data_IF_332591987169
#
_entry.id   IF_332591987169
#
_cell.length_a   1.000
_cell.length_b   1.000
_cell.length_c   1.000
_cell.angle_alpha   90.00
_cell.angle_beta   90.00
_cell.angle_gamma   90.00
#
_symmetry.space_group_name_H-M   'P 1'
#
loop_
_entity.id
_entity.type
_entity.pdbx_description
1 polymer ?
#
# COMPACT_ATOMS: atom_id res chain seq x y z
N UNK A 1 14.51 19.08 24.41
CA UNK A 1 14.61 20.62 23.95
C UNK A 1 13.38 20.85 23.61
N UNK A 2 12.34 21.90 24.50
CA UNK A 2 11.20 22.84 23.77
C UNK A 2 11.10 23.14 21.99
N UNK A 3 10.20 23.08 21.67
CA UNK A 3 9.82 22.95 20.26
C UNK A 3 9.78 24.42 19.90
N UNK A 4 9.52 25.21 20.65
CA UNK A 4 8.89 26.67 20.66
C UNK A 4 10.80 27.77 20.97
N UNK A 5 11.54 26.50 21.67
CA UNK A 5 12.89 26.85 22.39
C UNK A 5 13.68 26.87 21.04
N UNK A 6 13.45 25.31 20.11
CA UNK A 6 14.06 25.11 19.06
C UNK A 6 14.13 26.25 17.54
N UNK A 7 12.99 26.79 17.81
CA UNK A 7 12.42 27.36 16.90
C UNK A 7 12.93 28.48 16.76
N UNK A 8 12.92 29.28 18.32
CA UNK A 8 13.57 30.57 18.00
C UNK A 8 15.30 30.48 17.57
N UNK A 9 15.90 29.29 18.07
CA UNK A 9 16.84 29.33 17.70
C UNK A 9 17.83 28.83 16.33
N UNK A 10 16.52 28.59 15.34
CA UNK A 10 16.62 28.39 13.89
C UNK A 10 16.41 29.87 13.29
N UNK A 11 15.53 30.76 14.29
CA UNK A 11 15.08 32.15 13.60
C UNK A 11 16.37 33.15 14.03
N UNK A 12 17.30 32.45 14.64
CA UNK A 12 18.19 33.81 15.07
C UNK A 12 19.36 34.06 14.35
N UNK A 13 19.53 33.13 13.07
CA UNK A 13 20.54 33.36 12.41
C UNK A 13 20.62 34.77 11.91
N UNK A 14 21.50 35.61 11.58
CA UNK A 14 21.48 36.72 10.95
C UNK A 14 21.50 36.98 9.46
N UNK A 15 20.29 37.59 8.74
CA UNK A 15 20.02 38.04 7.68
C UNK A 15 21.38 38.55 6.42
N UNK A 16 21.59 38.31 5.46
CA UNK A 16 22.19 38.86 4.55
C UNK A 16 21.50 40.49 3.98
N UNK A 17 22.20 41.68 3.15
CA UNK A 17 21.16 42.28 2.81
C UNK A 17 20.93 42.72 2.11
N UNK A 18 19.62 42.90 2.13
CA UNK A 18 18.68 43.97 1.11
C UNK A 18 18.42 43.26 -0.68
N UNK A 19 17.45 42.89 -0.70
CA UNK A 19 16.97 42.93 -2.37
C UNK A 19 15.54 42.57 -1.92
N UNK A 20 14.86 42.50 -3.25
CA UNK A 20 13.07 42.45 -3.10
C UNK A 20 12.54 41.25 -2.97
N UNK A 21 13.21 40.30 -2.43
CA UNK A 21 12.69 38.93 -2.02
C UNK A 21 12.57 38.77 -0.71
N UNK A 22 12.48 40.04 0.23
CA UNK A 22 12.55 40.06 1.47
C UNK A 22 10.98 38.89 2.08
N UNK A 23 10.05 38.54 1.14
CA UNK A 23 8.85 38.12 2.30
C UNK A 23 8.90 36.66 2.06
N UNK A 24 9.26 36.23 0.72
CA UNK A 24 10.16 35.16 0.34
C UNK A 24 11.05 34.58 1.17
N UNK A 25 11.94 34.52 1.48
CA UNK A 25 13.06 34.65 2.09
C UNK A 25 12.89 34.15 3.80
N UNK A 26 11.99 35.13 3.92
CA UNK A 26 11.34 35.29 5.72
C UNK A 26 10.26 34.24 5.70
N UNK A 27 9.23 33.76 4.76
CA UNK A 27 8.76 32.46 4.86
C UNK A 27 9.40 31.11 4.67
N UNK A 28 10.44 31.37 3.80
CA UNK A 28 11.05 29.71 3.42
C UNK A 28 11.81 29.65 4.68
N UNK A 29 12.85 30.51 5.24
CA UNK A 29 13.32 31.02 6.46
C UNK A 29 12.43 30.27 8.12
N UNK A 30 11.39 31.03 8.06
CA UNK A 30 9.92 30.31 9.20
C UNK A 30 10.09 28.95 8.66
N UNK A 31 9.40 29.02 7.93
CA UNK A 31 9.17 27.19 7.21
C UNK A 31 10.71 26.23 7.87
N UNK A 32 11.73 26.74 7.52
CA UNK A 32 12.70 25.85 7.71
C UNK A 32 13.06 25.50 9.16
N UNK A 33 12.83 27.18 10.16
CA UNK A 33 12.95 26.89 11.03
C UNK A 33 11.95 25.85 12.22
N UNK A 34 10.56 25.72 11.73
CA UNK A 34 9.66 25.06 12.15
C UNK A 34 9.73 23.45 11.68
N UNK A 35 9.95 23.06 10.45
CA UNK A 35 10.64 21.93 10.35
C UNK A 35 12.33 21.54 11.26
N UNK A 36 13.30 22.27 10.95
CA UNK A 36 14.35 21.74 12.03
C UNK A 36 13.59 21.15 13.25
N UNK A 37 13.35 22.14 13.53
CA UNK A 37 12.64 22.10 15.28
C UNK A 37 11.67 20.99 15.61
N UNK A 38 10.63 20.68 14.60
CA UNK A 38 10.12 19.45 14.49
C UNK A 38 10.84 18.24 14.23
N UNK A 39 11.70 18.26 13.46
CA UNK A 39 12.65 16.73 13.72
C UNK A 39 13.25 16.84 14.48
N UNK A 40 13.93 17.47 15.66
CA UNK A 40 14.42 17.60 16.71
C UNK A 40 13.96 17.22 17.78
N UNK A 41 12.33 17.80 18.14
CA UNK A 41 12.01 17.93 19.65
C UNK A 41 10.72 16.92 19.27
N UNK A 42 10.10 16.24 17.94
CA UNK A 42 9.15 14.99 18.44
C UNK A 42 9.44 14.01 17.79
N UNK A 43 9.24 12.82 18.39
CA UNK A 43 9.59 11.83 18.13
C UNK A 43 9.81 11.29 16.61
N UNK A 44 10.43 11.00 16.32
CA UNK A 44 10.26 10.33 14.43
C UNK A 44 9.21 9.19 14.59
N UNK A 45 7.93 9.67 14.31
CA UNK A 45 6.84 8.45 14.14
C UNK A 45 6.75 8.09 12.98
N UNK A 46 7.60 7.64 12.32
CA UNK A 46 7.05 7.03 10.56
C UNK A 46 5.63 6.62 10.89
N UNK A 47 4.80 7.18 10.56
CA UNK A 47 3.23 7.04 10.06
C UNK A 47 3.04 6.43 8.67
N UNK A 48 3.55 5.49 8.36
CA UNK A 48 3.46 4.75 7.31
C UNK A 48 1.58 4.99 7.04
N UNK A 49 1.08 5.98 6.43
CA UNK A 49 -0.13 6.04 6.22
C UNK A 49 -0.35 4.40 4.67
N UNK A 50 0.75 3.43 4.55
CA UNK A 50 0.65 2.35 3.80
C UNK A 50 0.61 1.30 4.56
N UNK A 51 0.56 1.09 6.21
CA UNK A 51 0.09 -0.15 6.81
C UNK A 51 -1.27 0.25 7.14
N UNK A 52 -2.20 -0.96 6.52
CA UNK A 52 -3.41 -1.25 6.67
C UNK A 52 -3.19 -1.53 8.59
N UNK A 53 -3.73 -1.08 9.18
CA UNK A 53 -3.82 -1.60 10.52
C UNK A 53 -4.50 -2.82 10.65
N UNK A 54 -4.91 -3.27 10.26
CA UNK A 54 -4.81 -4.87 9.71
C UNK A 54 -4.91 -5.49 8.63
N UNK A 55 -5.05 -6.81 8.03
CA UNK A 55 -4.87 -6.78 7.04
C UNK A 55 -6.55 -6.90 6.64
N UNK A 56 -7.23 -6.66 5.80
CA UNK A 56 -8.86 -6.41 5.73
C UNK A 56 -8.88 -8.21 5.71
N UNK A 57 -10.33 -8.41 6.13
CA UNK A 57 -11.21 -9.48 6.41
C UNK A 57 -11.35 -10.48 5.16
N UNK A 58 -11.71 -9.47 3.86
CA UNK A 58 -12.44 -10.05 2.43
C UNK A 58 -10.23 -10.24 1.94
N UNK A 59 -9.66 -10.24 2.38
CA UNK A 59 -8.48 -10.47 1.63
C UNK A 59 -7.73 -11.39 2.30
N UNK A 60 -8.11 -11.67 3.79
CA UNK A 60 -7.58 -13.39 4.71
C UNK A 60 -7.13 -14.22 3.72
N UNK A 61 -8.43 -14.61 2.90
CA UNK A 61 -8.58 -15.71 1.96
C UNK A 61 -7.68 -15.97 0.94
N UNK A 62 -7.78 -15.02 0.28
CA UNK A 62 -6.92 -14.78 -0.78
C UNK A 62 -4.97 -14.94 -0.16
N UNK A 63 -4.73 -14.15 0.63
CA UNK A 63 -3.19 -14.11 1.87
C UNK A 63 -2.98 -15.74 1.83
N UNK A 64 -4.10 -16.18 2.46
CA UNK A 64 -3.81 -17.71 2.49
C UNK A 64 -3.27 -18.52 1.93
N UNK A 65 -4.27 -18.27 0.66
CA UNK A 65 -3.99 -19.49 -0.49
C UNK A 65 -2.43 -19.33 -0.78
N UNK A 66 -2.46 -18.22 -1.12
CA UNK A 66 -1.02 -16.76 -1.63
C UNK A 66 0.27 -17.90 -0.07
N UNK A 67 0.11 -17.61 0.89
CA UNK A 67 0.57 -18.30 2.07
C UNK A 67 1.11 -20.38 1.95
N UNK A 68 -0.19 -20.64 1.86
CA UNK A 68 0.31 -22.13 1.79
C UNK A 68 0.48 -22.53 0.18
N UNK A 69 0.29 -21.76 -1.18
CA UNK A 69 1.40 -22.09 -2.16
C UNK A 69 2.62 -21.66 -2.06
N UNK A 70 3.15 -20.75 -1.55
CA UNK A 70 4.48 -20.18 -0.40
C UNK A 70 4.72 -21.24 -0.20
N UNK A 71 4.28 -21.75 1.29
CA UNK A 71 4.94 -23.22 1.61
C UNK A 71 5.12 -24.01 1.16
N UNK A 72 4.06 -24.62 0.63
CA UNK A 72 3.97 -25.87 -0.41
C UNK A 72 5.43 -25.09 -1.40
N UNK A 73 5.77 -24.93 -2.55
CA UNK A 73 6.67 -24.56 -3.04
C UNK A 73 8.30 -24.43 -2.37
N UNK A 74 8.24 -23.94 -1.09
CA UNK A 74 9.29 -24.13 0.13
C UNK A 74 9.71 -25.66 0.15
N UNK A 75 8.71 -25.84 0.59
CA UNK A 75 8.90 -27.49 1.19
C UNK A 75 9.03 -28.32 -0.08
N UNK A 76 9.31 -28.56 -1.56
CA UNK A 76 9.81 -28.76 -2.16
C UNK A 76 11.30 -29.02 -2.43
N UNK A 77 11.89 -27.98 -1.96
CA UNK A 77 13.55 -28.09 -1.53
C UNK A 77 13.88 -29.33 -0.55
N UNK A 78 12.75 -29.83 0.32
CA UNK A 78 12.92 -31.18 1.23
C UNK A 78 12.86 -32.39 0.35
N UNK A 79 12.27 -32.44 -0.48
CA UNK A 79 11.70 -33.69 -1.65
C UNK A 79 12.82 -34.32 -2.45
N UNK A 80 12.80 -35.48 -2.30
CA UNK A 80 14.38 -36.19 -3.05
C UNK A 80 13.91 -37.46 -3.84
N UNK A 81 12.90 -38.04 -3.69
CA UNK A 81 12.35 -39.04 -4.85
C UNK A 81 11.15 -38.40 -5.15
N UNK A 82 10.42 -39.11 -6.33
CA UNK A 82 9.41 -38.84 -6.96
C UNK A 82 8.02 -39.67 -6.06
N UNK A 83 8.25 -40.36 -5.22
CA UNK A 83 7.53 -41.16 -4.67
C UNK A 83 7.18 -39.78 -3.43
N UNK A 84 8.08 -39.26 -2.70
CA UNK A 84 7.83 -38.27 -1.72
C UNK A 84 6.98 -37.05 -2.48
N UNK A 85 7.47 -36.94 -3.77
CA UNK A 85 6.86 -35.82 -4.81
C UNK A 85 5.42 -35.91 -4.95
N UNK A 86 4.81 -37.56 -5.20
CA UNK A 86 3.68 -37.88 -4.96
C UNK A 86 3.09 -37.63 -3.85
N UNK A 87 3.56 -37.96 -2.89
CA UNK A 87 2.68 -38.20 -1.28
C UNK A 87 2.26 -36.34 -1.29
N UNK A 88 3.27 -35.57 -1.15
CA UNK A 88 3.34 -34.52 -0.93
C UNK A 88 2.45 -33.54 -1.44
N UNK A 89 2.51 -33.91 -3.17
CA UNK A 89 1.14 -33.23 -3.96
C UNK A 89 -0.38 -33.84 -3.42
N UNK A 90 -0.13 -35.49 -3.41
CA UNK A 90 -1.80 -35.83 -3.35
C UNK A 90 -1.60 -35.38 -1.81
N UNK A 91 -1.42 -34.97 -0.73
CA UNK A 91 -1.96 -34.72 0.25
C UNK A 91 -2.24 -32.72 0.00
N UNK A 92 -1.60 -32.14 -0.61
CA UNK A 92 -1.74 -30.77 -0.95
C UNK A 92 -2.62 -30.23 -2.21
N UNK A 93 -2.85 -30.90 -3.02
CA UNK A 93 -3.48 -30.35 -4.14
C UNK A 93 -4.69 -29.98 -4.23
N UNK A 94 -5.34 -31.56 -3.29
CA UNK A 94 -7.03 -31.22 -3.40
C UNK A 94 -7.89 -30.13 -2.84
N UNK A 95 -6.86 -29.72 -1.41
CA UNK A 95 -7.01 -28.67 -0.99
C UNK A 95 -6.97 -27.34 -1.38
N UNK A 96 -5.77 -27.22 -1.91
CA UNK A 96 -5.45 -26.04 -2.53
C UNK A 96 -6.79 -25.53 -3.87
N UNK A 97 -6.82 -26.74 -4.66
CA UNK A 97 -7.81 -26.82 -5.47
C UNK A 97 -8.84 -26.45 -5.61
N UNK A 98 -9.80 -26.86 -4.27
CA UNK A 98 -10.83 -26.14 -3.79
C UNK A 98 -11.04 -24.92 -3.31
N UNK A 99 -9.72 -24.59 -2.37
CA UNK A 99 -9.87 -22.92 -1.68
C UNK A 99 -9.58 -22.03 -3.11
N UNK A 100 -8.82 -22.74 -4.34
CA UNK A 100 -8.49 -21.75 -5.21
C UNK A 100 -9.52 -21.72 -6.05
N UNK A 101 -10.40 -22.57 -6.40
CA UNK A 101 -11.75 -22.68 -7.07
C UNK A 101 -13.25 -21.65 -6.31
N UNK A 102 -13.12 -22.16 -5.43
CA UNK A 102 -13.77 -21.30 -4.37
C UNK A 102 -13.46 -19.78 -4.01
N UNK A 103 -12.49 -19.44 -4.67
CA UNK A 103 -12.18 -17.70 -4.34
C UNK A 103 -11.89 -17.36 -5.76
N UNK A 104 -11.80 -17.98 -7.17
CA UNK A 104 -11.62 -17.86 -8.08
C UNK A 104 -12.52 -17.93 -9.42
N UNK A 105 -14.06 -18.39 -9.18
CA UNK A 105 -14.48 -19.20 -9.31
C UNK A 105 -14.26 -18.84 -11.45
N UNK A 106 -14.85 -17.81 -11.59
CA UNK A 106 -14.40 -17.32 -13.15
C UNK A 106 -12.74 -17.35 -13.99
N UNK A 107 -12.07 -17.86 -12.90
CA UNK A 107 -10.68 -18.30 -13.22
C UNK A 107 -10.32 -19.82 -13.20
N UNK A 108 -11.19 -20.34 -12.72
CA UNK A 108 -10.58 -21.60 -12.55
C UNK A 108 -10.01 -23.34 -13.83
N UNK A 109 -10.09 -22.35 -14.55
CA UNK A 109 -9.06 -23.03 -15.64
C UNK A 109 -7.70 -22.74 -15.45
N UNK A 110 -7.46 -21.76 -15.01
CA UNK A 110 -6.08 -21.41 -14.27
C UNK A 110 -5.34 -22.76 -13.61
N UNK A 111 -5.95 -23.19 -12.78
CA UNK A 111 -5.38 -24.47 -12.02
C UNK A 111 -5.68 -25.38 -12.65
N UNK A 112 -6.19 -26.11 -13.68
CA UNK A 112 -6.24 -27.10 -14.35
C UNK A 112 -4.71 -27.15 -15.19
N UNK A 113 -3.96 -26.40 -15.56
CA UNK A 113 -2.87 -26.38 -16.02
C UNK A 113 -1.59 -27.13 -15.24
N UNK A 114 -2.18 -27.40 -13.37
CA UNK A 114 -1.28 -27.89 -12.74
C UNK A 114 -1.32 -29.24 -12.78
N UNK A 115 -0.30 -30.14 -12.98
CA UNK A 115 -0.71 -31.78 -13.13
C UNK A 115 -1.50 -32.61 -12.08
N UNK A 116 -2.29 -32.99 -12.52
CA UNK A 116 -3.18 -34.06 -11.25
C UNK A 116 -2.44 -35.13 -10.62
N UNK A 117 -2.54 -34.98 -9.45
CA UNK A 117 -2.02 -36.38 -8.63
C UNK A 117 -1.82 -37.26 -9.23
N UNK A 118 -2.75 -37.84 -9.70
CA UNK A 118 -2.82 -39.56 -10.12
C UNK A 118 -1.90 -39.47 -11.00
N UNK A 119 -1.86 -38.45 -12.08
CA UNK A 119 -1.00 -38.46 -13.73
C UNK A 119 0.28 -38.20 -13.20
N UNK A 120 1.03 -38.36 -11.68
CA UNK A 120 2.14 -37.91 -11.07
C UNK A 120 3.40 -38.77 -12.10
N UNK A 121 3.04 -39.96 -11.59
CA UNK A 121 3.54 -41.34 -12.62
C UNK A 121 4.14 -41.71 -13.55
N UNK A 122 2.84 -41.57 -14.39
CA UNK A 122 2.86 -41.54 -15.79
C UNK A 122 3.38 -40.21 -16.37
N UNK A 123 3.33 -39.31 -16.00
CA UNK A 123 4.01 -38.25 -16.85
C UNK A 123 5.42 -38.06 -16.45
N UNK A 124 5.95 -38.80 -15.28
CA UNK A 124 7.63 -38.34 -14.96
C UNK A 124 8.14 -39.65 -15.13
N UNK A 125 7.23 -41.11 -15.62
CA UNK A 125 7.56 -42.41 -16.80
C UNK A 125 7.66 -41.72 -18.09
N UNK A 126 7.03 -40.70 -18.80
CA UNK A 126 6.96 -40.58 -20.09
C UNK A 126 7.99 -39.23 -20.45
N UNK A 127 8.18 -38.82 -19.83
CA UNK A 127 8.88 -37.65 -19.91
C UNK A 127 10.24 -38.15 -20.54
N UNK A 128 11.03 -39.29 -19.33
CA UNK A 128 12.24 -40.14 -19.31
C UNK A 128 13.23 -39.02 -18.92
N UNK A 129 13.19 -38.42 -17.77
CA UNK A 129 13.22 -37.33 -17.28
C UNK A 129 14.51 -37.65 -15.81
N UNK A 130 15.96 -37.70 -15.75
CA UNK A 130 16.04 -37.42 -14.28
C UNK A 130 15.26 -36.43 -13.22
N UNK A 131 15.49 -37.22 -11.81
CA UNK A 131 14.04 -36.16 -11.10
C UNK A 131 14.53 -35.14 -10.99
N UNK A 132 15.52 -34.46 -10.68
CA UNK A 132 16.05 -32.84 -10.55
C UNK A 132 15.45 -32.33 -11.55
N UNK A 133 15.46 -32.75 -12.77
CA UNK A 133 15.04 -32.27 -13.93
C UNK A 133 14.03 -32.04 -14.01
N UNK A 134 12.84 -33.08 -13.72
CA UNK A 134 11.39 -33.06 -13.66
C UNK A 134 10.65 -32.14 -12.28
N UNK A 135 11.54 -32.42 -11.23
CA UNK A 135 11.00 -31.21 -10.12
C UNK A 135 11.07 -29.93 -10.29
N UNK A 136 12.23 -28.89 -10.99
CA UNK A 136 12.76 -28.08 -11.60
C UNK A 136 11.07 -27.86 -12.58
N UNK A 137 11.01 -28.39 -13.43
CA UNK A 137 9.62 -28.20 -14.48
C UNK A 137 8.12 -28.35 -13.49
N UNK A 138 8.22 -28.82 -12.81
CA UNK A 138 7.09 -29.12 -11.78
C UNK A 138 6.87 -27.61 -11.04
N UNK A 139 8.46 -27.30 -10.34
CA UNK A 139 8.32 -26.04 -10.03
C UNK A 139 8.02 -24.44 -10.88
N UNK A 140 8.36 -24.89 -12.12
CA UNK A 140 7.91 -23.68 -13.11
C UNK A 140 6.41 -23.85 -13.07
N UNK A 141 6.10 -25.08 -13.24
CA UNK A 141 4.52 -24.63 -13.18
C UNK A 141 3.21 -24.47 -11.95
N UNK A 142 3.92 -24.64 -10.93
CA UNK A 142 4.00 -23.96 -9.92
C UNK A 142 3.76 -22.47 -9.47
N UNK A 143 5.14 -22.12 -10.45
CA UNK A 143 5.24 -19.92 -10.39
C UNK A 143 4.35 -19.35 -11.13
N UNK A 144 3.51 -20.24 -12.57
CA UNK A 144 2.39 -19.24 -12.87
C UNK A 144 1.06 -19.29 -11.94
N UNK A 145 0.72 -19.79 -10.98
CA UNK A 145 -0.21 -19.80 -10.14
C UNK A 145 0.22 -18.92 -9.30
N UNK A 146 1.45 -19.31 -8.51
CA UNK A 146 1.89 -18.00 -7.59
C UNK A 146 1.83 -16.52 -8.46
N UNK A 147 2.46 -16.20 -9.00
CA UNK A 147 2.39 -15.02 -9.63
C UNK A 147 0.86 -14.89 -10.66
N UNK A 148 0.07 -15.35 -10.49
CA UNK A 148 -1.33 -15.22 -10.60
C UNK A 148 -2.10 -14.84 -9.60
N UNK A 149 -1.64 -15.27 -8.07
CA UNK A 149 -2.43 -15.31 -6.89
C UNK A 149 -1.91 -14.04 -6.25
N UNK A 150 -0.40 -13.95 -6.53
CA UNK A 150 -0.35 -12.76 -5.49
C UNK A 150 0.18 -11.21 -6.64
N UNK A 151 -0.33 -11.50 -7.86
CA UNK A 151 -1.03 -10.40 -8.54
C UNK A 151 -2.25 -9.98 -8.16
N UNK A 152 -3.20 -11.02 -7.89
CA UNK A 152 -4.41 -10.54 -7.30
C UNK A 152 -4.69 -10.12 -5.89
N UNK A 153 -3.81 -10.55 -4.98
CA UNK A 153 -3.66 -9.93 -3.85
C UNK A 153 -2.82 -8.58 -3.59
N UNK A 154 -2.36 -7.75 -4.83
CA UNK A 154 -1.83 -6.87 -4.63
C UNK A 154 -2.61 -5.93 -5.45
N UNK A 155 -3.40 -6.46 -6.55
CA UNK A 155 -4.46 -5.87 -7.05
C UNK A 155 -5.58 -5.44 -5.97
N UNK A 156 -5.62 -6.42 -5.30
CA UNK A 156 -7.40 -6.16 -4.17
C UNK A 156 -6.61 -5.59 -3.31
N UNK A 157 -5.27 -5.34 -2.53
CA UNK A 157 -5.08 -4.61 -1.56
C UNK A 157 -5.04 -3.04 -2.31
N UNK A 158 -4.57 -2.65 -3.33
CA UNK A 158 -4.70 -1.55 -3.92
C UNK A 158 -6.06 -0.94 -3.97
N UNK A 159 -7.27 -1.84 -4.55
CA UNK A 159 -8.58 -1.47 -4.84
C UNK A 159 -9.06 -1.19 -3.24
N UNK A 160 -8.92 -1.79 -1.76
CA UNK A 160 -9.89 -1.64 -0.92
C UNK A 160 -8.67 -0.24 -0.05
N UNK A 161 -7.38 0.22 -0.25
CA UNK A 161 -6.72 1.13 -0.22
C UNK A 161 -7.44 2.20 -0.97
N UNK A 162 -7.65 2.03 -1.85
CA UNK A 162 -8.21 3.67 -2.49
C UNK A 162 -10.00 3.33 -1.80
N UNK A 163 -10.62 2.65 -1.60
CA UNK A 163 -11.62 2.52 -1.27
C UNK A 163 -12.11 2.88 0.38
N UNK A 164 -11.38 2.64 0.86
CA UNK A 164 -10.74 3.54 2.04
C UNK A 164 -10.60 5.05 2.66
N UNK A 165 -9.44 5.15 1.29
CA UNK A 165 -9.46 6.53 1.44
C UNK A 165 -10.28 7.36 0.71
N UNK A 166 -11.11 6.75 0.00
CA UNK A 166 -12.58 7.49 -0.55
C UNK A 166 -13.44 7.65 0.56
N UNK A 167 -13.40 6.54 1.46
CA UNK A 167 -14.36 6.89 2.45
C UNK A 167 -14.42 7.81 3.77
N UNK A 168 -12.63 7.71 4.21
CA UNK A 168 -11.70 8.79 4.83
C UNK A 168 -12.30 10.39 4.30
N UNK A 169 -12.23 10.63 3.22
CA UNK A 169 -12.08 11.70 2.29
C UNK A 169 -13.83 12.23 2.71
N UNK A 170 -14.04 11.47 1.99
CA UNK A 170 -16.51 11.85 2.42
C UNK A 170 -16.48 12.03 3.60
N UNK A 171 -15.89 11.33 4.92
CA UNK A 171 -16.49 11.34 5.93
C UNK A 171 -15.27 12.57 6.55
N UNK A 172 -14.41 12.96 6.34
CA UNK A 172 -13.74 14.24 6.22
C UNK A 172 -14.53 15.67 6.11
N UNK A 173 -14.90 15.31 5.06
CA UNK A 173 -16.27 16.79 3.78
C UNK A 173 -17.85 16.79 4.64
N UNK A 174 -18.07 15.72 4.68
CA UNK A 174 -19.44 15.47 5.67
C UNK A 174 -18.92 16.44 6.94
N UNK A 175 -18.17 15.84 7.97
CA UNK A 175 -17.71 16.48 8.94
C UNK A 175 -17.25 18.21 8.49
N UNK A 176 -16.91 18.42 8.01
CA UNK A 176 -16.73 20.31 7.55
C UNK A 176 -18.05 20.95 7.19
N UNK A 177 -19.00 19.98 6.93
CA UNK A 177 -20.15 20.49 6.25
C UNK A 177 -21.24 20.59 7.95
N UNK A 178 -21.15 19.39 8.29
CA UNK A 178 -22.60 19.24 9.57
C UNK A 178 -21.84 19.28 11.12
N UNK A 179 -20.35 19.41 11.69
CA UNK A 179 -19.70 19.52 12.37
C UNK A 179 -18.49 20.08 12.39
N UNK A 180 -17.78 21.01 12.48
CA UNK A 180 -16.92 22.08 12.15
C UNK A 180 -15.79 21.19 13.84
N UNK A 181 -16.77 20.95 14.74
CA UNK A 181 -15.86 20.25 16.00
C UNK A 181 -15.09 19.24 15.69
N UNK A 182 -15.83 18.07 15.58
CA UNK A 182 -15.46 17.16 14.66
C UNK A 182 -14.37 17.01 13.86
N UNK A 183 -14.45 18.01 12.52
CA UNK A 183 -13.82 17.92 11.60
C UNK A 183 -12.24 18.87 11.91
N UNK A 184 -12.56 19.58 13.35
CA UNK A 184 -11.11 20.17 13.87
C UNK A 184 -10.63 18.85 14.71
N UNK A 185 -11.21 18.06 15.50
CA UNK A 185 -10.56 17.28 16.23
C UNK A 185 -10.16 16.09 15.44
N UNK A 186 -10.61 15.54 13.95
CA UNK A 186 -10.05 14.44 13.04
C UNK A 186 -8.98 15.23 12.89
N UNK A 187 -9.23 16.20 12.34
CA UNK A 187 -7.58 16.68 11.22
C UNK A 187 -6.62 17.32 12.28
N UNK A 188 -6.75 17.22 13.52
CA UNK A 188 -5.78 17.50 14.53
C UNK A 188 -5.31 16.14 15.59
N UNK A 189 -5.79 15.11 14.95
CA UNK A 189 -5.80 13.87 15.75
C UNK A 189 -4.38 13.21 14.96
N UNK A 190 -3.32 13.16 16.21
CA UNK A 190 -2.29 12.38 16.17
C UNK A 190 -2.43 11.03 16.10
N UNK A 191 -3.31 10.15 15.79
CA UNK A 191 -3.11 8.80 15.52
C UNK A 191 -3.44 8.60 14.34
N UNK A 192 -3.80 9.94 13.54
CA UNK A 192 -4.53 9.33 12.01
C UNK A 192 -3.60 10.36 11.43
N UNK A 193 -2.12 10.72 11.75
CA UNK A 193 -1.85 12.45 11.08
C UNK A 193 -1.42 11.80 9.87
N UNK A 194 -1.79 12.46 8.90
CA UNK A 194 -1.60 13.07 7.14
C UNK A 194 -2.14 14.37 7.47
N UNK A 195 -1.11 15.51 7.42
CA UNK A 195 -1.57 16.94 7.57
C UNK A 195 -0.65 16.78 6.36
N UNK A 196 -1.38 16.61 5.28
CA UNK A 196 -1.16 17.25 3.52
C UNK A 196 -1.47 18.80 3.98
N UNK A 197 -0.49 19.38 4.00
CA UNK A 197 -0.47 21.24 3.88
C UNK A 197 -1.20 21.81 2.38
N UNK A 198 -1.27 20.75 1.64
CA UNK A 198 -1.59 21.21 -0.02
C UNK A 198 -3.10 21.73 -0.14
N UNK A 199 -3.96 21.49 1.25
CA UNK A 199 -5.75 21.35 0.50
C UNK A 199 -6.15 22.96 1.31
N UNK A 200 -5.70 23.67 1.74
CA UNK A 200 -6.10 24.59 2.55
C UNK A 200 -6.16 25.90 1.85
N UNK A 201 -6.63 26.09 0.53
CA UNK A 201 -6.61 27.82 -0.30
C UNK A 201 -8.15 27.53 0.12
N UNK A 202 -8.39 29.03 0.69
CA UNK A 202 -9.60 29.46 1.34
C UNK A 202 -9.75 30.37 -0.26
N UNK A 203 -11.15 30.16 -0.82
CA UNK A 203 -11.60 31.05 -1.69
C UNK A 203 -12.29 32.29 -1.39
N UNK A 204 -11.69 33.66 -1.73
CA UNK A 204 -11.98 34.91 -1.01
C UNK A 204 -13.36 35.17 -1.40
N UNK A 205 -14.10 34.40 -1.14
CA UNK A 205 -15.68 34.79 -1.51
C UNK A 205 -16.25 35.05 -0.13
N UNK A 206 -16.71 35.94 0.28
CA UNK A 206 -17.14 36.53 1.58
C UNK A 206 -18.53 35.42 1.52
N UNK A 207 -18.59 34.62 3.06
CA UNK A 207 -20.12 33.89 3.19
C UNK A 207 -20.09 32.51 2.45
N UNK A 208 -19.00 31.95 1.84
CA UNK A 208 -18.95 30.39 1.00
C UNK A 208 -18.09 30.01 1.45
N UNK A 209 -17.43 29.25 2.49
CA UNK A 209 -16.20 28.81 2.56
C UNK A 209 -16.46 27.49 1.59
N UNK A 210 -16.05 26.71 0.57
CA UNK A 210 -15.14 25.57 0.17
C UNK A 210 -13.65 24.83 0.16
N UNK A 211 -14.37 23.14 0.67
CA UNK A 211 -12.86 22.92 0.32
C UNK A 211 -12.77 22.38 -0.63
N UNK A 212 -11.55 22.23 -1.45
CA UNK A 212 -11.14 21.95 -2.43
C UNK A 212 -10.74 20.45 -1.94
N UNK A 213 -11.66 19.36 -2.76
CA UNK A 213 -11.58 17.95 -2.80
C UNK A 213 -10.85 17.07 -3.68
N UNK A 214 -10.44 18.11 -4.98
CA UNK A 214 -10.08 16.97 -6.33
C UNK A 214 -8.51 16.98 -6.37
N UNK A 215 -8.08 15.69 -6.93
CA UNK A 215 -6.62 15.95 -7.59
C UNK A 215 -6.36 16.22 -8.92
N UNK A 216 -7.82 16.22 -10.10
CA UNK A 216 -7.83 16.30 -11.00
C UNK A 216 -8.30 17.45 -11.74
N UNK A 217 -8.58 18.62 -10.76
CA UNK A 217 -9.08 19.95 -11.43
C UNK A 217 -8.08 20.85 -10.89
N UNK A 218 -7.66 21.83 -11.86
CA UNK A 218 -6.78 23.19 -11.12
C UNK A 218 -5.16 22.26 -10.94
N UNK A 219 -4.44 21.69 -11.64
CA UNK A 219 -2.94 22.60 -12.17
C UNK A 219 -3.14 23.13 -13.47
N UNK A 220 -3.94 24.40 -13.00
CA UNK A 220 -3.21 25.68 -13.94
C UNK A 220 -2.26 26.21 -13.81
N UNK A 221 -1.51 26.32 -14.16
CA UNK A 221 -0.24 27.88 -13.90
C UNK A 221 -0.95 28.71 -13.58
N UNK A 222 -1.39 29.45 -12.67
CA UNK A 222 -1.52 31.15 -12.02
C UNK A 222 0.10 31.26 -11.45
N UNK A 223 0.89 30.86 -12.92
CA UNK A 223 2.37 32.08 -13.05
C UNK A 223 2.06 32.44 -14.06
N UNK A 224 0.99 33.89 -14.55
CA UNK A 224 1.19 34.62 -15.48
C UNK A 224 0.26 36.11 -14.52
N UNK A 225 1.22 37.09 -14.71
CA UNK A 225 0.35 38.67 -15.16
C UNK A 225 0.33 39.14 -13.13
N UNK A 226 1.17 39.14 -13.20
CA UNK A 226 1.69 40.68 -12.00
C UNK A 226 2.65 41.52 -13.09
N UNK A 227 2.03 42.41 -13.95
CA UNK A 227 2.78 43.80 -14.40
C UNK A 227 2.53 44.91 -13.10
#
# INVERSE_FOLDING_TARGET
ILFTAAVNSGLKNPALPNGDGHLNNDWHRLKSALLNAARCTFPKRVISLNKPQAVPFELRPIIHLSHKLDHYISSLFRIFSISDLYFSWNRFFPSFYKEFTDLFIDQSALIDILLNPALLYSVFTSLNLDFPTFLIKFHISLRSIKQFVSGKVTVEFYNHKQVVMKAAIAKRNSNFYEDKEKFICSSLNREKCSIVLDRVLITNIPGNPQLLIALDDTVRPLCTDIV
#
